data_IF_465875771023
#
_entry.id   IF_465875771023
#
_cell.length_a   1.000
_cell.length_b   1.000
_cell.length_c   1.000
_cell.angle_alpha   90.00
_cell.angle_beta   90.00
_cell.angle_gamma   90.00
#
_symmetry.space_group_name_H-M   'P 1'
#
loop_
_entity.id
_entity.type
_entity.pdbx_description
1 polymer ?
#
# COMPACT_ATOMS: atom_id res chain seq x y z
N UNK A 1 -75.63 -3.60 55.00
CA UNK A 1 -74.55 -4.59 55.29
C UNK A 1 -72.83 -3.29 55.48
N UNK A 2 -73.55 -2.08 56.01
CA UNK A 2 -72.38 -1.14 55.81
C UNK A 2 -72.12 -0.90 57.09
N UNK A 3 -73.14 -1.31 58.24
CA UNK A 3 -72.68 -1.11 60.01
C UNK A 3 -72.05 -2.04 60.41
N UNK A 4 -71.28 -3.33 59.89
CA UNK A 4 -70.60 -4.09 60.49
C UNK A 4 -69.42 -4.22 59.96
N UNK A 5 -69.34 -2.99 59.28
CA UNK A 5 -67.64 -2.91 58.83
C UNK A 5 -67.09 -2.02 59.05
N UNK A 6 -68.03 -1.21 59.88
CA UNK A 6 -67.26 0.01 60.64
C UNK A 6 -66.88 -0.57 62.07
N UNK A 7 -67.74 -1.19 62.80
CA UNK A 7 -67.46 -2.55 63.87
C UNK A 7 -66.09 -2.76 63.98
N UNK A 8 -65.80 -3.51 62.85
CA UNK A 8 -64.65 -4.27 62.75
C UNK A 8 -63.50 -3.43 62.41
N UNK A 9 -64.11 -1.88 61.48
CA UNK A 9 -62.63 -1.21 61.33
C UNK A 9 -62.13 -0.74 63.12
N UNK A 10 -62.69 -0.09 63.46
CA UNK A 10 -62.46 0.23 64.59
C UNK A 10 -61.52 -0.64 65.75
N UNK A 11 -61.94 -1.96 65.90
CA UNK A 11 -61.39 -3.06 66.66
C UNK A 11 -60.19 -3.29 66.26
N UNK A 12 -60.14 -3.58 64.89
CA UNK A 12 -58.99 -4.00 63.71
C UNK A 12 -57.57 -2.93 63.17
N UNK A 13 -57.95 -1.49 63.36
CA UNK A 13 -57.12 -0.33 62.65
C UNK A 13 -55.86 -0.44 62.49
N UNK A 14 -55.26 -0.71 64.11
CA UNK A 14 -53.91 -1.16 63.99
C UNK A 14 -53.56 -2.11 63.07
N UNK A 15 -53.84 -3.41 63.04
CA UNK A 15 -53.19 -4.37 61.89
C UNK A 15 -53.72 -3.96 60.80
N UNK A 16 -54.87 -3.41 59.98
CA UNK A 16 -55.23 -3.32 58.98
C UNK A 16 -53.86 -1.95 58.22
N UNK A 17 -53.64 -1.23 59.18
CA UNK A 17 -52.92 -0.12 58.89
C UNK A 17 -51.13 -0.85 58.70
N UNK A 18 -50.92 -1.69 59.64
CA UNK A 18 -49.38 -2.61 59.53
C UNK A 18 -49.74 -3.47 58.63
N UNK A 19 -50.77 -3.75 57.78
CA UNK A 19 -50.50 -4.83 56.61
C UNK A 19 -50.44 -3.56 55.51
N UNK A 20 -51.25 -2.87 55.17
CA UNK A 20 -51.36 -1.65 54.39
C UNK A 20 -49.77 -1.39 54.27
N UNK A 21 -49.09 -0.95 55.44
CA UNK A 21 -47.48 -0.27 55.07
C UNK A 21 -46.65 -1.58 54.84
N UNK A 22 -46.75 -2.87 55.51
CA UNK A 22 -46.14 -3.44 54.39
C UNK A 22 -45.79 -3.72 53.06
N UNK A 23 -47.61 -4.07 52.96
CA UNK A 23 -48.17 -3.94 51.12
C UNK A 23 -47.17 -2.59 50.53
N UNK A 24 -47.08 -1.55 50.98
CA UNK A 24 -46.83 -0.55 50.03
C UNK A 24 -45.33 -0.52 50.12
N UNK A 25 -44.90 -0.63 51.62
CA UNK A 25 -43.12 -0.82 50.99
C UNK A 25 -42.38 -1.84 50.51
N UNK A 26 -43.48 -2.99 50.47
CA UNK A 26 -42.85 -4.10 49.15
C UNK A 26 -43.21 -3.88 47.67
N UNK A 27 -44.34 -2.80 48.03
CA UNK A 27 -44.83 -2.43 46.51
C UNK A 27 -43.71 -1.27 45.63
N UNK A 28 -43.17 -0.56 46.74
CA UNK A 28 -42.16 0.74 46.63
C UNK A 28 -40.95 0.43 46.02
N UNK A 29 -40.33 -1.03 47.28
CA UNK A 29 -39.06 -2.05 46.94
C UNK A 29 -39.33 -2.41 45.36
N UNK A 30 -40.51 -3.10 45.06
CA UNK A 30 -40.29 -3.77 44.01
C UNK A 30 -40.81 -2.73 42.53
N UNK A 31 -41.37 -1.74 43.06
CA UNK A 31 -40.75 -1.00 41.64
C UNK A 31 -39.81 -0.04 41.23
N UNK A 32 -39.03 0.16 43.03
CA UNK A 32 -37.48 0.60 42.81
C UNK A 32 -36.38 -0.54 41.75
N UNK A 33 -36.84 -1.59 42.55
CA UNK A 33 -36.15 -2.80 42.04
C UNK A 33 -36.13 -2.97 40.72
N UNK A 34 -37.88 -2.57 40.16
CA UNK A 34 -37.95 -2.89 38.50
C UNK A 34 -37.39 -1.79 37.69
N UNK A 35 -37.52 -0.02 38.07
CA UNK A 35 -37.07 0.93 37.36
C UNK A 35 -35.31 0.77 37.05
N UNK A 36 -34.45 -0.15 38.29
CA UNK A 36 -33.04 -0.13 38.36
C UNK A 36 -32.88 -1.15 37.37
N UNK A 37 -33.57 -2.42 37.31
CA UNK A 37 -33.66 -3.45 36.25
C UNK A 37 -33.59 -3.33 34.94
N UNK A 38 -34.97 -1.96 34.74
CA UNK A 38 -34.79 -2.11 33.67
C UNK A 38 -34.12 -0.73 32.94
N UNK A 39 -32.78 -0.10 33.56
CA UNK A 39 -31.75 0.71 33.61
C UNK A 39 -30.44 -0.28 33.28
N UNK A 40 -30.44 -1.40 34.28
CA UNK A 40 -29.23 -1.95 33.57
C UNK A 40 -29.33 -2.88 31.97
N UNK A 41 -30.54 -3.12 31.89
CA UNK A 41 -31.03 -4.02 30.62
C UNK A 41 -30.74 -2.79 29.45
N UNK A 42 -31.02 -1.89 29.45
CA UNK A 42 -30.94 -0.68 28.46
C UNK A 42 -29.60 -0.33 27.92
N UNK A 43 -28.68 -0.42 29.65
CA UNK A 43 -27.01 0.06 29.41
C UNK A 43 -26.45 -1.01 28.61
N UNK A 44 -26.91 -2.67 28.97
CA UNK A 44 -26.64 -3.45 28.54
C UNK A 44 -26.71 -3.45 27.51
N UNK A 45 -27.76 -3.49 26.74
CA UNK A 45 -28.60 -3.29 25.39
C UNK A 45 -27.86 -2.76 24.57
N UNK A 46 -27.62 -1.08 25.11
CA UNK A 46 -26.82 -0.37 24.43
C UNK A 46 -25.66 -0.84 24.15
N UNK A 47 -24.83 -1.24 25.15
CA UNK A 47 -23.46 -1.34 25.03
C UNK A 47 -23.58 -3.10 24.22
N UNK A 48 -24.02 -3.78 24.20
CA UNK A 48 -24.14 -4.83 22.57
C UNK A 48 -24.20 -4.45 21.70
N UNK A 49 -25.04 -3.40 21.60
CA UNK A 49 -25.34 -2.94 20.26
C UNK A 49 -24.28 -1.77 19.73
N UNK A 50 -23.58 -0.98 20.72
CA UNK A 50 -22.03 -0.73 20.47
C UNK A 50 -21.19 -1.03 20.34
N UNK A 51 -21.40 -2.94 20.66
CA UNK A 51 -20.06 -3.77 20.35
C UNK A 51 -20.35 -4.65 19.41
N UNK A 52 -21.46 -4.71 18.65
CA UNK A 52 -22.15 -5.32 17.38
C UNK A 52 -21.59 -4.36 16.46
N UNK A 53 -21.68 -3.29 16.30
CA UNK A 53 -21.77 -1.73 15.71
C UNK A 53 -20.15 -1.94 15.28
N UNK A 54 -19.27 -2.16 16.57
CA UNK A 54 -17.61 -2.18 15.91
C UNK A 54 -17.30 -3.03 15.49
N UNK A 55 -17.68 -4.43 15.82
CA UNK A 55 -17.24 -5.89 15.39
C UNK A 55 -18.32 -5.30 13.85
N UNK A 56 -18.92 -4.87 13.27
CA UNK A 56 -19.13 -5.38 11.90
C UNK A 56 -18.62 -4.18 11.25
N UNK A 57 -17.99 -3.00 11.90
CA UNK A 57 -16.75 -2.04 11.20
C UNK A 57 -15.50 -2.60 10.92
N UNK A 58 -15.28 -3.59 12.33
CA UNK A 58 -13.75 -4.21 12.22
C UNK A 58 -13.84 -4.90 10.77
N UNK A 59 -15.13 -6.22 10.55
CA UNK A 59 -15.37 -6.70 9.85
C UNK A 59 -15.29 -6.33 8.25
N UNK A 60 -15.98 -4.86 8.08
CA UNK A 60 -15.56 -4.14 7.12
C UNK A 60 -14.45 -4.11 6.11
N UNK A 61 -13.77 -3.38 7.39
CA UNK A 61 -12.03 -2.98 7.57
C UNK A 61 -11.31 -3.77 6.81
N UNK A 62 -11.61 -4.97 7.95
CA UNK A 62 -10.94 -6.34 7.49
C UNK A 62 -10.85 -6.72 6.02
N UNK A 63 -12.33 -6.92 5.55
CA UNK A 63 -12.58 -7.39 3.95
C UNK A 63 -11.74 -6.41 3.20
N UNK A 64 -12.24 -5.30 3.24
CA UNK A 64 -11.66 -4.25 2.32
C UNK A 64 -9.86 -3.97 2.27
N UNK A 65 -9.22 -4.55 3.27
CA UNK A 65 -7.72 -4.41 3.24
C UNK A 65 -7.25 -5.38 2.81
N UNK A 66 -8.17 -6.97 3.05
CA UNK A 66 -7.71 -7.78 2.26
C UNK A 66 -7.98 -7.93 0.96
N UNK A 67 -8.89 -7.14 0.40
CA UNK A 67 -9.35 -6.79 -1.18
C UNK A 67 -8.31 -5.67 -1.63
N UNK A 68 -7.57 -4.79 -1.06
CA UNK A 68 -6.46 -4.30 -1.49
C UNK A 68 -5.39 -4.82 -1.29
N UNK A 69 -5.14 -5.28 -0.15
CA UNK A 69 -3.64 -6.76 -0.30
C UNK A 69 -3.83 -7.81 -1.36
N UNK A 70 -4.98 -8.52 -1.43
CA UNK A 70 -4.85 -9.26 -2.92
C UNK A 70 -4.98 -8.65 -4.16
N UNK A 71 -5.62 -7.50 -4.11
CA UNK A 71 -5.18 -6.51 -5.62
C UNK A 71 -4.09 -6.63 -5.91
N UNK A 72 -3.24 -5.77 -4.94
CA UNK A 72 -1.60 -5.97 -5.02
C UNK A 72 -0.92 -6.75 -5.49
N UNK A 73 -1.32 -7.98 -4.81
CA UNK A 73 -0.40 -9.00 -4.79
C UNK A 73 -0.79 -10.20 -5.63
N UNK A 74 -1.60 -10.23 -6.66
CA UNK A 74 -2.36 -10.88 -7.68
C UNK A 74 -2.34 -9.85 -8.64
N UNK A 75 -2.70 -9.06 -8.97
CA UNK A 75 -2.56 -7.94 -10.39
C UNK A 75 -1.77 -7.08 -10.52
N UNK A 76 -1.85 -6.27 -9.22
CA UNK A 76 -0.39 -4.37 -9.37
C UNK A 76 0.47 -5.88 -9.58
N UNK A 77 1.30 -6.25 -8.52
CA UNK A 77 2.36 -6.67 -8.31
C UNK A 77 3.19 -7.24 -9.49
N UNK A 78 2.05 -8.75 -9.92
CA UNK A 78 2.63 -9.43 -10.62
C UNK A 78 2.47 -8.65 -12.63
N UNK A 79 1.96 -7.65 -12.91
CA UNK A 79 1.92 -6.79 -13.27
C UNK A 79 2.98 -5.93 -13.85
N UNK A 80 3.16 -5.20 -13.27
CA UNK A 80 4.18 -4.21 -12.97
C UNK A 80 5.57 -4.35 -12.81
N UNK A 81 5.71 -6.25 -12.43
CA UNK A 81 7.08 -6.96 -12.56
C UNK A 81 7.27 -7.33 -13.69
N UNK A 82 6.11 -8.14 -14.68
CA UNK A 82 6.18 -8.46 -15.79
C UNK A 82 6.33 -7.35 -16.92
N UNK A 83 5.75 -6.42 -16.78
CA UNK A 83 6.09 -5.08 -17.51
C UNK A 83 7.63 -4.44 -17.63
N UNK A 84 7.88 -4.39 -16.25
CA UNK A 84 9.51 -3.67 -15.71
C UNK A 84 10.37 -5.12 -16.01
N UNK A 85 10.28 -5.84 -15.87
CA UNK A 85 10.90 -7.29 -16.82
C UNK A 85 11.30 -7.15 -18.44
N UNK A 86 9.81 -6.90 -19.05
CA UNK A 86 10.08 -6.16 -20.36
C UNK A 86 10.67 -5.56 -20.94
N UNK A 87 10.69 -4.46 -20.14
CA UNK A 87 11.45 -2.92 -20.42
C UNK A 87 12.94 -3.36 -20.22
N UNK A 88 13.14 -3.66 -19.14
CA UNK A 88 14.34 -4.18 -18.80
C UNK A 88 15.70 -5.13 -19.82
N UNK A 89 14.66 -6.60 -19.99
CA UNK A 89 15.25 -7.22 -21.28
C UNK A 89 15.49 -6.84 -23.36
N UNK A 90 14.14 -5.40 -23.24
CA UNK A 90 14.94 -4.49 -24.04
C UNK A 90 15.83 -3.51 -24.53
N UNK A 91 15.63 -3.61 -23.52
CA UNK A 91 16.76 -1.67 -23.06
C UNK A 91 18.05 -2.48 -22.98
N UNK A 92 18.22 -3.91 -22.25
CA UNK A 92 19.31 -4.72 -22.20
C UNK A 92 19.70 -5.81 -22.83
N UNK A 93 19.10 -5.41 -24.08
CA UNK A 93 19.48 -7.04 -25.01
C UNK A 93 20.96 -6.77 -25.46
N UNK A 94 21.69 -7.96 -25.12
CA UNK A 94 22.85 -8.65 -25.85
C UNK A 94 22.33 -10.06 -26.25
N UNK A 95 20.88 -9.33 -27.56
CA UNK A 95 21.25 -11.02 -28.30
C UNK A 95 21.82 -10.58 -30.04
N UNK A 96 21.70 -8.68 -30.02
CA UNK A 96 22.53 -8.36 -31.14
C UNK A 96 23.68 -8.53 -31.14
N UNK A 97 24.85 -8.49 -30.01
CA UNK A 97 26.23 -8.71 -29.57
C UNK A 97 26.61 -9.72 -29.69
N UNK A 98 26.01 -10.86 -28.91
CA UNK A 98 26.02 -12.28 -29.17
C UNK A 98 26.45 -12.88 -30.46
N UNK A 99 24.89 -12.42 -31.33
CA UNK A 99 24.85 -12.71 -33.04
C UNK A 99 25.75 -12.34 -33.80
N UNK A 100 26.54 -11.00 -33.58
CA UNK A 100 27.86 -10.41 -33.91
C UNK A 100 28.55 -11.17 -33.82
N UNK A 101 28.84 -11.96 -32.65
CA UNK A 101 29.97 -12.92 -32.54
C UNK A 101 30.22 -14.35 -33.34
N UNK A 102 28.52 -14.59 -33.07
CA UNK A 102 28.59 -16.14 -34.20
C UNK A 102 28.63 -15.70 -34.93
N UNK A 103 28.19 -14.95 -35.74
CA UNK A 103 28.69 -14.60 -37.20
C UNK A 103 29.69 -14.22 -37.51
N UNK A 104 30.83 -13.22 -36.51
CA UNK A 104 32.44 -13.39 -36.72
C UNK A 104 32.94 -14.68 -36.54
N UNK A 105 32.28 -16.06 -36.35
CA UNK A 105 32.82 -17.55 -36.35
C UNK A 105 32.57 -18.30 -37.69
N UNK A 106 31.89 -17.69 -38.43
CA UNK A 106 31.71 -18.14 -39.88
C UNK A 106 32.43 -17.78 -40.70
N UNK A 107 33.49 -18.21 -41.76
CA UNK A 107 34.13 -17.87 -42.38
C UNK A 107 34.23 -16.32 -43.31
N UNK A 108 33.30 -15.95 -43.44
CA UNK A 108 33.18 -14.85 -44.18
C UNK A 108 33.23 -13.19 -44.08
N UNK A 109 32.96 -12.93 -42.65
CA UNK A 109 32.85 -11.69 -41.96
C UNK A 109 34.15 -11.67 -40.90
N UNK A 110 35.13 -12.44 -40.81
CA UNK A 110 35.84 -12.07 -39.53
C UNK A 110 36.19 -10.47 -38.94
N UNK A 111 35.42 -10.43 -38.08
CA UNK A 111 35.65 -9.07 -37.26
C UNK A 111 37.08 -9.68 -36.57
N UNK A 112 37.27 -8.39 -36.64
CA UNK A 112 39.15 -7.83 -36.36
C UNK A 112 39.75 -8.40 -34.75
N UNK A 113 40.24 -9.16 -34.71
CA UNK A 113 40.24 -9.86 -32.89
C UNK A 113 40.22 -8.43 -32.21
N UNK A 114 40.41 -6.96 -32.41
CA UNK A 114 39.88 -6.14 -31.84
C UNK A 114 38.60 -5.89 -31.66
N UNK A 115 37.60 -5.79 -32.75
CA UNK A 115 36.27 -5.53 -32.34
C UNK A 115 35.59 -6.62 -31.91
N UNK A 116 36.19 -7.84 -31.97
CA UNK A 116 35.75 -9.34 -31.09
C UNK A 116 36.21 -8.76 -29.44
N UNK A 117 37.29 -8.10 -29.23
CA UNK A 117 37.58 -7.86 -27.58
C UNK A 117 36.48 -6.50 -27.10
N UNK A 118 36.05 -5.81 -27.90
CA UNK A 118 35.58 -4.86 -27.63
C UNK A 118 33.71 -5.14 -27.00
N UNK A 119 33.51 -6.08 -28.14
CA UNK A 119 31.96 -6.65 -28.46
C UNK A 119 32.17 -7.26 -26.75
N UNK A 120 33.03 -8.46 -26.87
CA UNK A 120 32.98 -8.95 -25.07
C UNK A 120 33.40 -8.31 -24.16
N UNK A 121 33.68 -7.28 -24.01
CA UNK A 121 33.73 -6.23 -23.37
C UNK A 121 32.26 -5.48 -23.15
N UNK A 122 31.94 -5.27 -23.94
CA UNK A 122 30.28 -5.00 -23.94
C UNK A 122 29.18 -5.53 -23.72
N UNK A 123 29.36 -6.72 -23.52
CA UNK A 123 28.88 -8.04 -23.17
C UNK A 123 29.00 -8.30 -21.52
N UNK A 124 30.26 -8.02 -21.36
CA UNK A 124 30.40 -8.19 -19.83
C UNK A 124 30.09 -6.88 -19.07
N UNK A 125 29.90 -5.62 -19.59
CA UNK A 125 29.32 -4.34 -18.89
C UNK A 125 27.57 -4.92 -18.84
N UNK A 126 26.89 -5.09 -19.70
CA UNK A 126 25.53 -5.11 -20.28
C UNK A 126 24.96 -6.38 -19.61
N UNK A 127 25.46 -7.26 -19.04
CA UNK A 127 25.47 -8.78 -18.29
C UNK A 127 25.24 -7.55 -17.05
N UNK A 128 26.63 -7.47 -16.55
CA UNK A 128 26.20 -7.36 -15.08
C UNK A 128 25.72 -6.34 -14.61
N UNK A 129 25.47 -5.02 -15.56
CA UNK A 129 24.38 -3.87 -15.50
C UNK A 129 22.82 -4.35 -15.36
N UNK A 130 22.96 -5.50 -16.57
CA UNK A 130 21.44 -6.20 -16.66
C UNK A 130 20.62 -7.22 -15.06
N UNK A 131 21.84 -7.68 -14.55
CA UNK A 131 21.48 -8.38 -13.54
C UNK A 131 21.25 -7.44 -12.19
N UNK A 132 22.48 -6.77 -12.04
CA UNK A 132 22.00 -5.45 -10.58
C UNK A 132 20.68 -4.92 -10.94
N UNK A 133 21.17 -4.26 -12.27
CA UNK A 133 19.39 -3.46 -12.29
C UNK A 133 18.33 -4.12 -12.41
N UNK A 134 18.41 -5.77 -12.72
CA UNK A 134 17.01 -6.52 -12.27
C UNK A 134 16.71 -6.55 -11.15
N UNK A 135 17.87 -6.87 -10.54
CA UNK A 135 17.71 -7.38 -8.71
C UNK A 135 17.16 -5.95 -7.79
N UNK A 136 18.00 -4.60 -8.09
CA UNK A 136 17.21 -3.56 -7.83
C UNK A 136 16.06 -3.30 -7.58
N UNK A 137 15.80 -3.26 -9.26
CA UNK A 137 14.70 -2.44 -9.93
C UNK A 137 13.10 -3.58 -9.62
N UNK A 138 13.44 -4.74 -9.42
CA UNK A 138 12.75 -5.92 -9.12
C UNK A 138 12.35 -5.67 -7.38
N UNK A 139 13.44 -5.35 -6.50
CA UNK A 139 13.11 -5.47 -4.80
C UNK A 139 12.50 -4.14 -5.12
N UNK A 140 12.68 -2.70 -5.08
CA UNK A 140 12.73 -1.60 -5.16
C UNK A 140 11.07 -1.39 -5.69
N UNK A 141 10.59 -2.05 -6.72
CA UNK A 141 9.07 -2.06 -6.68
C UNK A 141 8.52 -2.60 -6.18
N UNK A 142 8.94 -4.26 -5.60
CA UNK A 142 8.33 -4.56 -4.45
C UNK A 142 8.06 -4.13 -3.31
N UNK A 143 8.98 -3.15 -2.77
CA UNK A 143 9.48 -2.74 -1.44
C UNK A 143 7.81 -1.45 -1.90
N UNK A 144 8.00 -0.80 -2.63
CA UNK A 144 7.29 0.24 -2.99
C UNK A 144 5.88 0.19 -3.00
N UNK A 145 5.09 -1.03 -3.77
CA UNK A 145 3.47 -2.03 -3.90
C UNK A 145 3.43 -1.80 -2.42
N UNK A 146 4.35 -2.33 -1.33
CA UNK A 146 4.62 -3.02 0.10
C UNK A 146 3.89 -1.31 0.72
N UNK A 147 4.54 -0.76 0.19
CA UNK A 147 4.06 0.85 1.07
C UNK A 147 3.11 1.92 0.59
N UNK A 148 2.96 1.27 -0.36
CA UNK A 148 1.60 1.81 -0.90
C UNK A 148 0.64 0.72 -0.31
N UNK A 149 0.34 -0.39 -0.03
CA UNK A 149 -0.77 -1.17 0.66
C UNK A 149 -0.55 -0.44 2.16
N UNK A 150 0.41 -0.18 2.63
CA UNK A 150 0.28 -0.26 3.90
C UNK A 150 -0.23 1.22 3.76
N UNK A 151 0.10 2.57 3.35
CA UNK A 151 -0.12 4.03 3.36
C UNK A 151 -1.88 3.75 3.30
N UNK A 152 -2.29 2.94 2.17
CA UNK A 152 -3.58 2.59 2.05
C UNK A 152 -4.39 2.42 3.10
N UNK A 153 -3.90 1.09 3.95
CA UNK A 153 -4.38 0.69 5.19
C UNK A 153 -4.29 1.62 6.20
N UNK A 154 -3.53 2.13 6.76
CA UNK A 154 -3.58 3.45 7.31
C UNK A 154 -4.92 4.31 7.25
N UNK A 155 -4.77 5.25 5.39
CA UNK A 155 -5.91 6.04 4.94
C UNK A 155 -6.99 5.34 5.42
N UNK A 156 -7.60 4.14 4.98
CA UNK A 156 -8.74 3.62 5.36
C UNK A 156 -9.16 3.39 6.69
N UNK A 157 -8.35 2.93 7.96
CA UNK A 157 -7.90 2.61 9.53
C UNK A 157 -9.08 3.81 9.79
N UNK A 158 -8.21 5.34 9.34
CA UNK A 158 -8.67 6.40 9.54
C UNK A 158 -9.73 7.39 9.13
N UNK A 159 -10.01 6.60 7.60
CA UNK A 159 -11.42 6.76 7.42
C UNK A 159 -12.65 6.28 7.99
N UNK A 160 -12.08 5.30 8.72
CA UNK A 160 -12.83 4.32 9.50
C UNK A 160 -13.40 4.96 10.49
N UNK A 161 -12.36 5.23 11.65
CA UNK A 161 -12.78 5.38 12.96
C UNK A 161 -13.28 7.15 13.21
N UNK A 162 -12.99 8.02 11.50
CA UNK A 162 -13.66 9.13 12.06
C UNK A 162 -15.10 8.80 11.61
N UNK A 163 -15.32 7.70 10.74
CA UNK A 163 -17.00 7.49 10.97
C UNK A 163 -17.42 7.24 12.85
N UNK A 164 -16.74 6.24 13.15
CA UNK A 164 -17.29 5.87 14.94
C UNK A 164 -16.93 6.85 15.45
N UNK A 165 -16.14 8.18 15.69
CA UNK A 165 -16.39 8.99 16.75
C UNK A 165 -17.23 9.89 16.30
N UNK A 166 -17.94 9.77 15.91
CA UNK A 166 -19.35 10.94 15.51
C UNK A 166 -19.19 12.36 14.86
N UNK A 167 -19.67 11.42 13.55
CA UNK A 167 -20.54 12.65 12.74
C UNK A 167 -21.50 12.17 11.93
N UNK A 168 -22.56 11.98 12.01
CA UNK A 168 -24.10 11.74 10.54
C UNK A 168 -23.65 12.57 9.69
N UNK A 169 -23.07 13.60 9.71
CA UNK A 169 -23.16 14.92 8.69
C UNK A 169 -21.56 15.31 8.56
N UNK A 170 -21.18 15.12 7.21
CA UNK A 170 -20.65 15.71 6.26
C UNK A 170 -19.93 14.63 5.14
N UNK A 171 -21.05 14.46 4.26
CA UNK A 171 -20.35 13.76 2.78
C UNK A 171 -19.65 12.58 2.43
N UNK A 172 -20.47 11.49 2.15
CA UNK A 172 -19.47 10.62 1.16
C UNK A 172 -18.71 11.17 0.77
N UNK A 173 -18.09 11.91 0.30
CA UNK A 173 -17.04 13.14 -0.67
C UNK A 173 -15.52 12.70 -0.28
N UNK A 174 -15.51 12.25 0.73
CA UNK A 174 -13.87 12.80 1.09
C UNK A 174 -13.05 11.54 1.55
N UNK A 175 -13.73 10.10 1.77
CA UNK A 175 -12.82 9.10 1.66
C UNK A 175 -12.49 8.76 0.23
N UNK A 176 -11.57 8.29 -0.11
CA UNK A 176 -10.59 8.24 -1.26
C UNK A 176 -11.60 7.29 -1.94
N UNK A 177 -11.76 7.48 -3.21
CA UNK A 177 -12.59 6.92 -4.00
C UNK A 177 -12.07 5.17 -4.56
N UNK A 178 -12.87 4.41 -4.19
CA UNK A 178 -12.22 2.78 -4.81
C UNK A 178 -11.70 2.88 -5.83
N UNK A 179 -11.79 3.70 -7.16
CA UNK A 179 -10.91 4.23 -8.08
C UNK A 179 -9.46 5.35 -7.74
N UNK A 180 -9.58 6.21 -7.05
CA UNK A 180 -8.16 6.64 -6.43
C UNK A 180 -7.25 5.50 -6.02
N UNK A 181 -7.68 5.06 -5.05
CA UNK A 181 -7.24 3.60 -4.30
C UNK A 181 -6.39 2.84 -5.56
N UNK A 182 -6.90 2.49 -6.81
CA UNK A 182 -6.46 2.03 -7.70
C UNK A 182 -5.78 2.86 -8.67
N UNK A 183 -6.08 4.19 -8.59
CA UNK A 183 -4.75 5.01 -9.25
C UNK A 183 -3.25 5.51 -8.60
N UNK A 184 -3.70 5.17 -7.13
CA UNK A 184 -2.38 5.20 -6.57
C UNK A 184 -1.65 3.92 -6.72
N UNK A 185 -2.38 2.79 -6.49
CA UNK A 185 -1.60 1.67 -7.41
C UNK A 185 -0.75 1.44 -8.33
N UNK A 186 -1.55 1.35 -9.31
CA UNK A 186 -1.59 2.37 -10.78
C UNK A 186 0.21 2.62 -10.63
N UNK A 187 0.44 3.89 -10.09
CA UNK A 187 1.69 4.25 -10.16
C UNK A 187 2.94 3.03 -9.93
N UNK A 188 2.62 1.97 -9.64
CA UNK A 188 3.75 1.14 -9.32
C UNK A 188 4.18 0.93 -11.31
N UNK A 189 3.51 1.04 -12.34
CA UNK A 189 3.92 1.27 -13.57
C UNK A 189 5.13 2.48 -13.57
N UNK A 190 5.26 3.28 -12.92
CA UNK A 190 5.86 4.13 -13.27
C UNK A 190 7.62 4.16 -13.35
N UNK A 191 7.86 3.69 -12.58
CA UNK A 191 9.39 2.93 -12.76
C UNK A 191 10.11 2.40 -14.27
N UNK A 192 9.05 1.69 -14.88
CA UNK A 192 8.77 0.86 -15.75
C UNK A 192 8.38 1.78 -17.01
N UNK A 193 7.93 2.79 -16.70
CA UNK A 193 7.45 3.65 -18.15
C UNK A 193 8.41 4.96 -17.93
N UNK A 194 9.04 5.62 -17.21
CA UNK A 194 9.77 7.04 -16.85
C UNK A 194 10.94 6.83 -16.34
N UNK A 195 10.85 5.68 -15.45
CA UNK A 195 12.39 5.67 -14.65
C UNK A 195 13.46 4.74 -15.25
N UNK A 196 12.69 3.95 -15.82
CA UNK A 196 14.06 2.30 -16.06
C UNK A 196 15.00 3.12 -16.96
N UNK A 197 14.87 4.07 -17.96
CA UNK A 197 16.02 4.58 -18.78
C UNK A 197 16.87 5.50 -18.34
N UNK A 198 16.65 6.01 -17.26
CA UNK A 198 17.54 7.03 -16.23
C UNK A 198 18.31 5.85 -15.47
N UNK A 199 17.37 5.04 -14.97
CA UNK A 199 18.13 3.98 -14.33
C UNK A 199 19.27 3.23 -14.56
N UNK A 200 18.77 3.12 -15.78
CA UNK A 200 19.39 2.01 -16.45
C UNK A 200 20.98 2.48 -16.92
N UNK A 201 20.92 3.64 -17.36
CA UNK A 201 22.02 4.62 -18.09
C UNK A 201 23.09 4.81 -16.60
N UNK A 202 22.64 5.18 -15.12
CA UNK A 202 23.28 5.47 -14.11
C UNK A 202 24.15 4.14 -13.76
N UNK A 203 23.16 3.07 -13.72
CA UNK A 203 23.97 1.71 -13.46
C UNK A 203 24.79 1.04 -14.39
N UNK A 204 25.01 1.23 -15.67
CA UNK A 204 25.88 1.22 -16.78
C UNK A 204 26.95 1.78 -16.83
N UNK A 205 26.57 3.17 -16.08
CA UNK A 205 28.07 3.59 -15.90
C UNK A 205 28.89 3.26 -14.89
N UNK A 206 28.09 2.87 -13.23
CA UNK A 206 28.30 2.20 -12.60
C UNK A 206 29.07 0.59 -12.41
N UNK A 207 28.37 0.28 -13.30
CA UNK A 207 28.97 -0.97 -13.68
C UNK A 207 30.35 -0.74 -14.61
N UNK A 208 30.27 0.28 -15.59
CA UNK A 208 31.50 0.64 -16.74
C UNK A 208 32.80 0.85 -15.76
N UNK A 209 32.94 1.53 -14.72
CA UNK A 209 33.27 1.88 -13.93
C UNK A 209 34.48 0.84 -12.89
N UNK A 210 33.58 0.26 -12.19
CA UNK A 210 33.94 -0.90 -11.41
C UNK A 210 34.70 -2.22 -12.64
N UNK A 211 33.82 -2.87 -13.81
CA UNK A 211 34.43 -3.59 -14.37
C UNK A 211 35.59 -3.31 -15.38
N UNK A 212 35.95 -1.93 -15.49
CA UNK A 212 36.79 -1.25 -16.14
C UNK A 212 38.39 -1.72 -15.80
N UNK A 213 38.49 -2.29 -14.23
CA UNK A 213 39.61 -2.96 -13.76
C UNK A 213 39.63 -4.42 -13.91
N UNK A 214 38.16 -5.05 -14.05
CA UNK A 214 38.58 -6.67 -14.39
C UNK A 214 38.91 -6.77 -15.85
N UNK A 215 39.56 -7.97 -15.88
CA UNK A 215 39.92 -8.76 -17.17
C UNK A 215 39.08 -9.40 -17.89
N UNK A 216 38.86 -9.81 -19.24
CA UNK A 216 37.76 -10.99 -19.22
C UNK A 216 38.33 -12.36 -19.06
N UNK A 217 40.38 -12.46 -18.99
CA UNK A 217 40.43 -13.85 -18.65
C UNK A 217 40.65 -14.05 -17.62
N UNK A 218 40.71 -12.98 -16.30
CA UNK A 218 40.69 -13.50 -15.31
C UNK A 218 39.44 -14.26 -14.67
N UNK A 219 39.83 -15.45 -13.88
CA UNK A 219 38.82 -16.29 -13.68
C UNK A 219 38.17 -16.09 -12.03
N UNK A 220 36.87 -15.86 -12.20
CA UNK A 220 36.00 -15.67 -11.16
C UNK A 220 35.56 -16.17 -10.15
N UNK A 221 35.73 -16.69 -9.06
CA UNK A 221 34.67 -17.32 -8.29
C UNK A 221 33.73 -16.04 -7.57
N UNK A 222 32.51 -17.35 -7.42
CA UNK A 222 31.58 -17.13 -6.90
C UNK A 222 31.20 -15.86 -5.79
N UNK A 223 32.57 -15.97 -4.67
CA UNK A 223 32.09 -14.68 -4.21
C UNK A 223 32.38 -13.03 -4.83
N UNK A 224 33.67 -13.38 -5.73
CA UNK A 224 33.77 -12.72 -6.20
C UNK A 224 33.24 -11.73 -7.35
N UNK A 225 31.87 -12.33 -7.59
CA UNK A 225 30.78 -12.19 -9.06
C UNK A 225 30.01 -11.34 -7.37
N UNK A 226 29.68 -11.76 -6.43
CA UNK A 226 28.57 -11.29 -5.48
C UNK A 226 29.69 -10.44 -4.94
N UNK A 227 30.66 -9.88 -5.08
CA UNK A 227 31.47 -8.74 -4.34
C UNK A 227 31.23 -7.74 -5.12
N UNK A 228 31.49 -7.97 -6.56
CA UNK A 228 31.30 -6.89 -7.86
C UNK A 228 30.08 -6.42 -7.98
N UNK A 229 28.69 -7.21 -7.82
CA UNK A 229 27.73 -6.95 -7.81
C UNK A 229 27.29 -5.70 -6.75
N UNK A 230 27.95 -6.22 -5.99
CA UNK A 230 27.72 -5.31 -4.30
C UNK A 230 28.36 -3.97 -4.76
N UNK A 231 29.80 -3.88 -4.88
CA UNK A 231 30.22 -2.51 -5.52
C UNK A 231 29.51 -1.85 -6.56
N UNK A 232 29.27 -2.39 -7.64
CA UNK A 232 28.25 -1.78 -8.73
C UNK A 232 26.89 -1.25 -7.66
N UNK A 233 26.29 -1.56 -7.38
CA UNK A 233 25.28 -1.21 -6.95
C UNK A 233 25.70 0.03 -5.60
N UNK A 234 26.55 0.05 -4.91
CA UNK A 234 27.33 0.98 -3.75
C UNK A 234 27.66 1.78 -4.59
N UNK A 235 28.43 1.94 -5.49
CA UNK A 235 29.05 3.01 -6.70
C UNK A 235 27.67 3.73 -7.32
N UNK A 236 26.64 2.56 -7.66
CA UNK A 236 25.38 3.07 -8.16
C UNK A 236 24.47 4.12 -6.78
N UNK A 237 24.12 3.70 -5.59
CA UNK A 237 23.77 4.22 -4.33
C UNK A 237 24.81 5.78 -4.23
N UNK A 238 25.90 5.53 -4.57
CA UNK A 238 27.14 6.89 -4.18
C UNK A 238 26.82 8.19 -5.58
N UNK A 239 26.06 7.72 -6.65
CA UNK A 239 25.59 8.58 -7.65
C UNK A 239 24.40 9.10 -7.41
N UNK A 240 23.54 8.58 -6.21
CA UNK A 240 22.72 9.17 -5.93
C UNK A 240 22.74 9.80 -4.67
N UNK A 241 22.79 11.14 -4.69
CA UNK A 241 22.82 12.07 -3.71
C UNK A 241 21.29 12.69 -2.95
N UNK A 242 21.49 12.62 -1.79
CA UNK A 242 20.02 13.05 -0.91
C UNK A 242 18.90 12.13 -1.69
N UNK A 243 18.85 10.74 -1.87
CA UNK A 243 17.85 10.17 -2.02
C UNK A 243 17.45 10.14 -3.51
N UNK A 244 17.95 10.96 -4.56
CA UNK A 244 17.54 11.11 -5.72
C UNK A 244 17.24 9.60 -6.50
N UNK A 245 17.66 8.12 -5.90
CA UNK A 245 16.86 6.98 -6.18
C UNK A 245 15.53 7.23 -6.39
N UNK A 246 15.15 7.83 -5.12
CA UNK A 246 13.36 7.70 -5.14
C UNK A 246 12.32 8.61 -6.23
N UNK A 247 13.20 9.54 -7.07
CA UNK A 247 12.77 9.33 -8.18
C UNK A 247 12.29 8.49 -9.60
N UNK A 248 13.41 7.90 -9.40
CA UNK A 248 13.22 6.53 -10.72
C UNK A 248 11.81 5.87 -10.32
N UNK A 249 11.55 5.61 -8.75
CA UNK A 249 10.31 4.94 -8.45
C UNK A 249 8.72 5.24 -8.47
N UNK A 250 8.81 6.68 -7.39
CA UNK A 250 7.84 7.72 -7.25
C UNK A 250 7.67 9.09 -8.10
N UNK A 251 6.60 8.87 -9.33
CA UNK A 251 5.99 10.98 -9.34
C UNK A 251 7.15 11.89 -8.51
N UNK A 252 7.02 12.36 -8.96
CA UNK A 252 7.08 14.02 -8.25
C UNK A 252 5.82 14.54 -7.92
N UNK A 253 5.27 14.54 -8.47
CA UNK A 253 3.69 14.93 -8.42
C UNK A 253 2.78 14.65 -8.97
N UNK A 254 1.43 14.34 -8.44
CA UNK A 254 0.22 13.95 -8.61
C UNK A 254 -0.26 14.44 -10.23
N UNK A 255 -0.18 15.79 -10.64
CA UNK A 255 -0.14 16.60 -11.64
C UNK A 255 0.88 15.91 -13.14
N UNK A 256 1.94 15.89 -12.80
CA UNK A 256 2.60 15.18 -13.99
C UNK A 256 2.49 13.82 -14.20
N UNK A 257 2.29 12.94 -13.17
CA UNK A 257 2.33 12.03 -13.32
C UNK A 257 0.60 11.64 -14.12
N UNK A 258 -0.77 12.12 -13.67
CA UNK A 258 -2.05 12.62 -14.53
C UNK A 258 -1.43 13.12 -15.75
N UNK A 259 -0.83 14.19 -16.39
CA UNK A 259 -0.57 14.45 -17.47
C UNK A 259 0.38 13.50 -18.31
N UNK A 260 1.05 12.72 -17.85
CA UNK A 260 1.62 11.80 -18.88
C UNK A 260 0.62 10.49 -18.96
N UNK A 261 -0.70 10.62 -17.77
CA UNK A 261 -1.14 9.45 -18.27
C UNK A 261 -2.62 10.03 -18.75
N UNK A 262 -3.08 11.06 -19.15
CA UNK A 262 -4.12 11.62 -19.73
C UNK A 262 -3.81 11.88 -20.87
N UNK A 263 -2.48 12.05 -22.21
CA UNK A 263 -2.18 11.61 -23.02
C UNK A 263 -3.20 10.57 -23.98
N UNK A 264 -3.58 9.65 -22.92
CA UNK A 264 -4.63 8.01 -23.53
C UNK A 264 -6.01 8.84 -22.97
N UNK A 265 -6.80 9.48 -22.55
CA UNK A 265 -8.34 9.47 -22.18
C UNK A 265 -8.86 10.49 -22.18
N UNK A 266 -9.75 11.86 -23.32
CA UNK A 266 -10.49 12.55 -22.72
C UNK A 266 -11.25 12.51 -22.84
N UNK A 267 -12.50 13.06 -21.00
CA UNK A 267 -13.89 13.31 -21.06
C UNK A 267 -14.23 12.60 -19.42
N UNK A 268 -14.00 13.10 -18.42
CA UNK A 268 -14.51 12.68 -17.15
C UNK A 268 -14.72 14.28 -16.32
N UNK A 269 -16.18 14.01 -15.44
CA UNK A 269 -15.92 15.42 -14.50
C UNK A 269 -15.01 16.06 -13.56
N UNK A 270 -15.05 16.94 -13.70
CA UNK A 270 -13.94 17.61 -13.48
C UNK A 270 -13.40 18.30 -11.44
N UNK A 271 -15.10 18.04 -11.38
CA UNK A 271 -14.45 18.16 -9.56
C UNK A 271 -14.40 17.00 -8.68
N UNK A 272 -14.65 15.50 -8.67
CA UNK A 272 -14.12 14.78 -7.69
C UNK A 272 -12.76 14.49 -8.14
N UNK A 273 -12.45 14.61 -9.90
CA UNK A 273 -11.17 14.26 -10.05
C UNK A 273 -10.08 15.00 -9.60
N UNK A 274 -10.40 16.68 -9.21
CA UNK A 274 -9.59 17.55 -8.59
C UNK A 274 -9.26 16.65 -7.03
N UNK A 275 -10.46 16.45 -6.61
CA UNK A 275 -10.02 15.87 -5.19
C UNK A 275 -9.21 14.71 -4.75
N UNK A 276 -9.41 13.72 -6.09
CA UNK A 276 -8.67 12.43 -5.83
C UNK A 276 -7.04 12.55 -6.52
N UNK A 277 -6.86 13.62 -7.41
CA UNK A 277 -5.64 14.15 -7.66
C UNK A 277 -5.00 14.86 -6.50
N UNK A 278 -5.59 15.63 -5.73
CA UNK A 278 -4.85 16.23 -4.20
C UNK A 278 -4.62 14.96 -3.11
N UNK A 279 -5.34 13.88 -3.04
CA UNK A 279 -5.94 12.98 -2.44
C UNK A 279 -4.40 12.30 -2.89
N UNK A 280 -4.32 11.79 -3.93
CA UNK A 280 -2.86 10.86 -4.76
C UNK A 280 -1.83 11.60 -4.04
N UNK A 281 -1.54 13.31 -4.79
CA UNK A 281 -0.34 13.77 -4.50
C UNK A 281 -0.16 13.87 -3.12
N UNK A 282 -1.04 13.79 -1.91
CA UNK A 282 -0.53 13.49 -0.18
C UNK A 282 -0.03 12.27 -0.23
N UNK A 283 -0.60 11.14 -0.86
CA UNK A 283 -0.16 9.54 -0.73
C UNK A 283 0.81 9.37 -1.48
N UNK A 284 1.54 10.20 -2.66
CA UNK A 284 2.81 9.86 -2.93
C UNK A 284 3.90 10.71 -2.31
N UNK A 285 3.48 12.01 -1.83
CA UNK A 285 4.05 13.10 -0.82
C UNK A 285 4.55 11.82 0.82
N UNK A 286 4.10 11.04 1.33
CA UNK A 286 3.85 10.29 2.44
C UNK A 286 4.77 9.19 1.99
N UNK A 287 4.56 8.57 0.51
CA UNK A 287 5.58 7.76 0.45
C UNK A 287 6.99 8.08 -0.13
N UNK A 288 7.15 9.22 -0.74
CA UNK A 288 8.43 9.99 -0.62
C UNK A 288 9.01 9.84 1.01
N UNK A 289 8.12 10.41 1.69
CA UNK A 289 8.90 10.43 3.19
C UNK A 289 9.17 9.04 3.75
N UNK A 290 8.23 8.08 3.62
CA UNK A 290 9.00 7.39 4.13
C UNK A 290 9.69 6.04 3.79
N UNK A 291 10.02 6.09 2.54
CA UNK A 291 10.97 5.92 1.64
C UNK A 291 12.67 6.59 1.82
N UNK A 292 12.09 7.78 1.59
CA UNK A 292 13.92 8.38 2.55
C UNK A 292 14.12 8.20 3.93
N UNK A 293 13.28 7.95 5.21
CA UNK A 293 13.75 6.85 6.26
C UNK A 293 14.30 5.83 6.28
#
# INVERSE_FOLDING_TARGET
>A
MLSSAWGFWGRHRRKILFSLGVAGVGYAAYRLYETHQRKLVRVEQRAQEERAADELIKNQLQTHFENVQRISDTTTLPFAMHYLRSRIMEELDISHLTERLLQGKGESSALTPKEKYDTWENIKILSFTRTVCSIWAMTMLSLYVRVQVTILGRHLYLDFARVTDGAQLQEESDAFSKNGHKDFLATADYLATYGINALITKMQHAATEILKEKQLKDPMNMDQVLQTMLQILDQFMGLCIENSWINYLVPENANTYAQLMAVSSSGFDESSLLKDVRKLDQLMSETRIVLSR
#
